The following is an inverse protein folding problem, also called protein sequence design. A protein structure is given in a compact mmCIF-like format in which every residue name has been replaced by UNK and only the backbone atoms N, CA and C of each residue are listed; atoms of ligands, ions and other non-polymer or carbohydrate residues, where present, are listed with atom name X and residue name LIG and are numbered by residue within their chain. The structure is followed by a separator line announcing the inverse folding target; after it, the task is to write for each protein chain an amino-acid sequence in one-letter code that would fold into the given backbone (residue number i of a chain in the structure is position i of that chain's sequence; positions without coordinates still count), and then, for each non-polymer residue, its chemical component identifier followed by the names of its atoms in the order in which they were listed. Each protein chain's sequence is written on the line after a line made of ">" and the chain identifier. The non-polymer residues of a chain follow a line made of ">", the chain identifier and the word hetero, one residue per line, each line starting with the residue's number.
data_IF_810765087985
#
_entry.id   IF_810765087985
#
_cell.length_a   1.000
_cell.length_b   1.000
_cell.length_c   1.000
_cell.angle_alpha   90.00
_cell.angle_beta   90.00
_cell.angle_gamma   90.00
#
_symmetry.space_group_name_H-M   'P 1'
#
loop_
_entity.id
_entity.type
_entity.pdbx_description
1 polymer ?
#
# COMPACT_ATOMS: atom_id res chain seq x y z
N UNK A 1 -7.38 -11.75 25.55
CA UNK A 1 -7.69 -11.54 24.20
C UNK A 1 -7.36 -9.98 24.22
N UNK A 2 -6.29 -9.91 23.83
CA UNK A 2 -5.69 -8.48 23.81
C UNK A 2 -5.99 -8.25 22.29
N UNK A 3 -6.99 -7.61 21.37
CA UNK A 3 -6.76 -7.24 20.10
C UNK A 3 -6.95 -5.45 20.56
N UNK A 4 -5.44 -4.70 20.45
CA UNK A 4 -5.65 -3.59 20.28
C UNK A 4 -6.57 -2.69 19.28
N UNK A 5 -7.61 -2.39 19.52
CA UNK A 5 -8.21 -1.39 18.26
C UNK A 5 -7.85 -0.17 18.58
N UNK A 6 -7.24 0.44 17.70
CA UNK A 6 -6.53 1.73 17.30
C UNK A 6 -7.47 2.67 17.11
N UNK A 7 -8.38 3.59 17.64
CA UNK A 7 -9.60 4.49 17.09
C UNK A 7 -8.81 5.30 15.96
N UNK A 8 -10.03 5.32 15.28
CA UNK A 8 -9.59 6.04 13.98
C UNK A 8 -9.47 7.37 13.83
N UNK A 9 -8.04 7.42 13.28
CA UNK A 9 -7.43 9.31 13.23
C UNK A 9 -8.18 9.99 12.31
N UNK A 10 -8.92 10.83 12.81
CA UNK A 10 -9.48 11.52 11.61
C UNK A 10 -8.17 12.92 11.20
N UNK A 11 -7.44 12.99 10.26
CA UNK A 11 -6.81 14.11 9.91
C UNK A 11 -6.79 14.58 8.88
N UNK A 12 -7.99 16.20 9.40
CA UNK A 12 -7.83 17.40 8.20
C UNK A 12 -7.37 17.99 7.97
N UNK A 13 -6.36 17.98 7.04
CA UNK A 13 -5.47 19.03 6.85
C UNK A 13 -6.84 20.31 5.72
N UNK A 14 -6.80 21.45 6.83
CA UNK A 14 -7.39 22.37 6.11
C UNK A 14 -5.96 22.97 5.29
N UNK A 15 -5.51 23.10 3.84
CA UNK A 15 -4.91 23.62 2.57
C UNK A 15 -5.13 25.63 3.20
N UNK A 16 -3.89 25.67 3.14
CA UNK A 16 -4.06 27.80 2.92
C UNK A 16 -4.89 28.26 1.51
N UNK A 17 -5.74 29.00 1.91
CA UNK A 17 -6.56 29.91 0.85
C UNK A 17 -5.52 30.98 0.83
N UNK A 18 -5.01 30.83 -0.23
CA UNK A 18 -3.96 32.52 -0.89
C UNK A 18 -5.33 32.89 -1.56
N UNK A 19 -5.24 34.57 -1.21
CA UNK A 19 -6.48 35.22 -1.89
C UNK A 19 -5.72 36.10 -3.11
N UNK A 20 -4.84 35.46 -3.91
CA UNK A 20 -3.77 36.39 -5.04
C UNK A 20 -3.96 35.28 -6.45
N UNK A 21 -4.83 34.40 -6.60
CA UNK A 21 -4.98 33.74 -8.00
C UNK A 21 -4.86 32.23 -7.85
N UNK A 22 -4.88 31.59 -6.65
CA UNK A 22 -4.85 30.25 -6.16
C UNK A 22 -6.28 29.15 -6.08
N UNK A 23 -5.98 28.62 -7.07
CA UNK A 23 -7.29 27.52 -7.02
C UNK A 23 -7.53 26.82 -5.55
N UNK A 24 -8.53 26.71 -4.63
CA UNK A 24 -8.23 26.06 -3.10
C UNK A 24 -7.91 24.83 -3.40
N UNK A 25 -6.72 23.99 -2.39
CA UNK A 25 -6.54 22.72 -2.73
C UNK A 25 -7.28 22.25 -1.14
N UNK A 26 -7.84 21.14 -1.28
CA UNK A 26 -8.51 20.37 0.04
C UNK A 26 -8.27 19.06 0.06
N UNK A 27 -7.54 18.27 0.83
CA UNK A 27 -7.38 16.77 0.98
C UNK A 27 -8.23 16.78 2.30
N UNK A 28 -8.50 15.68 2.15
CA UNK A 28 -9.68 14.81 3.01
C UNK A 28 -9.05 13.32 3.34
N UNK A 29 -8.55 13.07 3.83
CA UNK A 29 -8.01 11.93 4.87
C UNK A 29 -8.55 10.74 5.67
N UNK A 30 -8.76 9.95 6.04
CA UNK A 30 -9.46 8.77 6.92
C UNK A 30 -8.44 7.42 6.89
N UNK A 31 -8.33 6.92 8.24
CA UNK A 31 -8.04 5.66 7.92
C UNK A 31 -8.49 5.11 9.07
N UNK A 32 -8.56 3.40 8.78
CA UNK A 32 -9.02 2.71 10.03
C UNK A 32 -8.05 1.50 10.04
N UNK A 33 -7.06 0.96 11.44
CA UNK A 33 -6.29 0.02 11.71
C UNK A 33 -7.03 -0.69 12.35
N UNK A 34 -6.87 -1.95 12.00
CA UNK A 34 -6.74 -2.79 13.46
C UNK A 34 -5.74 -4.04 13.52
N UNK A 35 -4.99 -4.33 14.63
CA UNK A 35 -3.31 -4.74 14.95
C UNK A 35 -4.22 -5.97 16.07
N UNK A 36 -3.87 -7.62 15.97
CA UNK A 36 -3.94 -8.57 16.71
C UNK A 36 -2.39 -9.21 16.59
N UNK A 37 -1.93 -9.17 17.96
CA UNK A 37 -1.20 -9.79 18.06
C UNK A 37 -0.93 -11.18 19.06
N UNK A 38 -0.67 -11.93 19.27
CA UNK A 38 -0.82 -13.24 20.11
C UNK A 38 0.45 -14.38 20.09
N UNK A 39 0.60 -14.32 21.20
CA UNK A 39 1.48 -15.71 21.58
C UNK A 39 1.39 -16.99 22.34
N UNK A 40 1.15 -17.68 21.66
CA UNK A 40 1.00 -19.56 21.39
C UNK A 40 2.03 -20.12 22.53
N UNK A 41 2.61 -20.18 23.24
CA UNK A 41 3.65 -20.69 23.76
C UNK A 41 5.47 -20.40 22.44
N UNK A 42 5.26 -21.36 21.64
CA UNK A 42 6.34 -21.37 20.64
C UNK A 42 6.06 -20.77 19.33
N UNK A 43 4.86 -20.35 19.39
CA UNK A 43 3.51 -20.10 17.67
C UNK A 43 3.31 -18.34 18.29
N UNK A 44 3.68 -17.52 17.66
CA UNK A 44 3.67 -16.00 17.19
C UNK A 44 2.83 -15.36 16.39
N UNK A 45 1.73 -14.90 16.56
CA UNK A 45 0.95 -14.23 15.67
C UNK A 45 0.62 -13.24 15.18
N UNK A 46 0.91 -12.07 14.44
CA UNK A 46 0.49 -10.65 14.54
C UNK A 46 -0.48 -10.74 13.09
N UNK A 47 -1.22 -10.06 12.97
CA UNK A 47 -2.77 -9.75 11.88
C UNK A 47 -2.33 -8.60 12.02
N UNK A 48 -2.07 -7.62 11.13
CA UNK A 48 -2.69 -6.25 10.55
C UNK A 48 -3.87 -5.75 9.76
N UNK A 49 -4.91 -4.96 9.82
CA UNK A 49 -5.47 -4.81 8.61
C UNK A 49 -5.69 -3.26 8.93
N UNK A 50 -5.70 -2.69 7.35
CA UNK A 50 -5.65 -1.46 7.34
C UNK A 50 -6.62 -1.13 6.41
N UNK A 51 -7.14 0.38 6.68
CA UNK A 51 -7.78 0.58 5.39
C UNK A 51 -7.69 2.10 5.56
N UNK A 52 -8.11 2.69 4.21
CA UNK A 52 -7.62 4.04 3.90
C UNK A 52 -8.03 4.68 2.86
N UNK A 53 -8.78 6.06 2.63
CA UNK A 53 -9.53 6.43 2.11
C UNK A 53 -8.81 8.17 1.54
N UNK A 54 -8.52 8.54 0.79
CA UNK A 54 -8.06 9.89 0.44
C UNK A 54 -9.11 10.65 -0.57
N UNK A 55 -9.27 11.76 -0.56
CA UNK A 55 -10.30 12.92 -1.61
C UNK A 55 -9.19 13.83 -1.50
N UNK A 56 -9.20 14.38 -2.53
CA UNK A 56 -8.40 15.20 -3.11
C UNK A 56 -9.23 16.23 -3.67
N UNK A 57 -9.32 17.75 -3.78
CA UNK A 57 -9.96 18.59 -4.98
C UNK A 57 -8.65 19.40 -5.16
N UNK A 58 -8.71 20.07 -6.00
CA UNK A 58 -7.49 21.33 -6.91
C UNK A 58 -8.63 22.83 -7.09
N UNK A 59 -8.59 23.58 -7.11
CA UNK A 59 -9.74 24.50 -7.31
C UNK A 59 -11.37 23.83 -7.33
N UNK A 60 -11.43 23.82 -9.22
CA UNK A 60 -12.82 23.53 -10.28
C UNK A 60 -12.26 22.55 -10.50
N UNK A 61 -11.41 21.59 -10.31
CA UNK A 61 -10.95 20.04 -10.97
C UNK A 61 -11.86 19.21 -9.96
N UNK A 62 -12.35 18.00 -10.87
CA UNK A 62 -12.83 16.98 -10.30
C UNK A 62 -12.36 16.28 -8.96
N UNK A 63 -12.35 16.11 -7.92
CA UNK A 63 -11.86 15.36 -6.85
C UNK A 63 -11.15 14.37 -7.42
N UNK A 64 -10.16 13.92 -6.72
CA UNK A 64 -9.39 12.85 -6.99
C UNK A 64 -9.51 11.94 -5.54
N UNK A 65 -9.87 10.51 -6.19
CA UNK A 65 -10.22 9.74 -5.17
C UNK A 65 -9.02 8.69 -4.96
N UNK A 66 -8.96 7.91 -3.99
CA UNK A 66 -7.92 6.72 -3.84
C UNK A 66 -8.75 6.20 -3.02
N UNK A 67 -8.30 4.60 -2.66
CA UNK A 67 -9.07 3.63 -1.25
C UNK A 67 -8.16 2.60 -1.85
N UNK A 68 -7.68 2.46 -0.46
CA UNK A 68 -6.57 1.91 0.48
C UNK A 68 -6.52 0.37 0.96
N UNK A 69 -6.98 -0.83 1.03
CA UNK A 69 -6.76 -2.01 1.67
C UNK A 69 -5.60 -2.61 2.43
N UNK A 70 -5.01 -2.70 3.02
CA UNK A 70 -3.34 -3.50 3.23
C UNK A 70 -3.97 -4.11 4.74
N UNK A 71 -3.59 -5.83 4.39
CA UNK A 71 -3.61 -6.55 5.12
C UNK A 71 -2.17 -6.88 5.21
N UNK A 72 -1.63 -7.42 6.71
CA UNK A 72 -0.70 -8.13 6.89
C UNK A 72 -0.32 -9.35 7.94
N UNK A 73 0.02 -10.36 7.55
CA UNK A 73 -0.07 -11.42 8.30
C UNK A 73 1.46 -12.20 8.78
N UNK A 74 1.34 -12.08 9.97
CA UNK A 74 2.92 -12.49 10.08
C UNK A 74 2.97 -13.62 11.10
N UNK A 75 4.02 -14.95 11.07
CA UNK A 75 3.61 -16.33 11.54
C UNK A 75 5.07 -16.54 12.29
N UNK A 76 5.29 -16.95 13.46
CA UNK A 76 6.85 -17.02 14.24
C UNK A 76 6.95 -18.22 14.63
N UNK A 77 7.66 -19.65 14.53
CA UNK A 77 7.28 -20.67 15.25
C UNK A 77 8.91 -20.56 16.19
N UNK A 78 8.81 -20.80 17.44
CA UNK A 78 9.71 -20.73 17.99
C UNK A 78 11.24 -19.96 17.63
N UNK A 79 11.34 -18.74 17.22
CA UNK A 79 11.89 -18.14 16.35
C UNK A 79 13.25 -18.70 15.60
N UNK A 80 12.14 -19.63 14.94
CA UNK A 80 13.21 -20.21 13.95
C UNK A 80 12.67 -20.41 12.67
N UNK A 81 11.24 -20.06 12.16
CA UNK A 81 10.59 -20.34 10.99
C UNK A 81 9.48 -18.88 11.68
N UNK A 82 9.90 -18.18 10.14
CA UNK A 82 9.33 -16.80 9.90
C UNK A 82 8.72 -17.07 8.54
N UNK A 83 7.13 -16.99 8.74
CA UNK A 83 6.35 -16.53 7.69
C UNK A 83 5.32 -15.12 7.80
N UNK A 84 5.71 -14.22 6.72
CA UNK A 84 4.91 -13.52 6.24
C UNK A 84 3.95 -13.52 5.14
N UNK A 85 2.97 -12.92 5.13
CA UNK A 85 1.90 -12.95 3.76
C UNK A 85 1.13 -11.97 4.18
N UNK A 86 1.32 -10.41 2.75
CA UNK A 86 1.00 -9.00 2.89
C UNK A 86 0.19 -9.33 1.44
N UNK A 87 -0.69 -8.42 1.74
CA UNK A 87 -2.00 -8.21 0.56
C UNK A 87 -2.47 -6.37 0.85
N UNK A 88 -1.81 -5.65 -0.56
CA UNK A 88 -2.58 -4.65 -0.73
C UNK A 88 -3.64 -4.65 -1.95
N UNK A 89 -5.03 -3.98 -1.39
CA UNK A 89 -5.61 -3.78 -2.53
C UNK A 89 -6.29 -2.31 -2.50
N UNK A 90 -5.81 -1.94 -3.76
CA UNK A 90 -5.81 -0.43 -3.97
C UNK A 90 -6.79 0.05 -5.38
N UNK A 91 -7.36 0.91 -5.14
CA UNK A 91 -8.15 1.44 -5.94
C UNK A 91 -8.08 2.79 -6.26
N UNK A 92 -7.75 3.61 -7.54
CA UNK A 92 -7.51 4.78 -8.31
C UNK A 92 -8.72 4.91 -9.44
N UNK A 93 -8.93 5.82 -9.72
CA UNK A 93 -9.94 6.77 -10.18
C UNK A 93 -9.48 6.69 -11.14
N UNK A 94 -8.37 6.59 -11.73
CA UNK A 94 -7.75 6.83 -12.79
C UNK A 94 -7.35 5.99 -14.10
N UNK A 95 -7.94 4.82 -13.56
CA UNK A 95 -8.38 3.54 -14.39
C UNK A 95 -10.13 3.33 -14.62
N UNK A 96 -10.23 2.96 -15.84
CA UNK A 96 -12.06 2.57 -15.57
C UNK A 96 -12.51 1.86 -15.22
N UNK A 97 -13.56 2.09 -14.95
CA UNK A 97 -15.14 1.12 -13.32
C UNK A 97 -14.47 -0.32 -13.33
N UNK A 98 -13.80 -0.78 -14.68
CA UNK A 98 -13.91 -2.39 -14.14
C UNK A 98 -12.52 -3.31 -13.85
N UNK A 99 -11.63 -1.58 -13.91
CA UNK A 99 -10.06 -1.92 -13.81
C UNK A 99 -9.61 -0.97 -12.77
N UNK A 100 -10.41 -0.18 -11.30
CA UNK A 100 -10.42 0.75 -11.31
C UNK A 100 -9.72 -0.01 -9.64
N UNK A 101 -9.51 -1.63 -9.09
CA UNK A 101 -9.17 -2.21 -8.44
C UNK A 101 -7.51 -3.09 -8.39
N UNK A 102 -6.74 -3.22 -7.89
CA UNK A 102 -5.74 -4.33 -7.86
C UNK A 102 -5.29 -4.84 -6.87
N UNK A 103 -5.12 -5.82 -6.89
CA UNK A 103 -4.17 -6.61 -5.75
C UNK A 103 -3.21 -7.03 -5.83
N UNK A 104 -2.30 -6.65 -4.96
CA UNK A 104 -0.84 -6.78 -5.01
C UNK A 104 -0.53 -7.79 -3.74
N UNK A 105 -0.36 -9.49 -3.96
CA UNK A 105 0.28 -10.29 -3.07
C UNK A 105 1.43 -9.92 -3.03
N UNK A 106 2.38 -10.10 -1.54
CA UNK A 106 3.70 -10.60 -1.29
C UNK A 106 3.91 -11.43 -0.19
N UNK A 107 4.86 -12.42 -0.05
CA UNK A 107 4.69 -13.68 0.84
C UNK A 107 6.41 -13.48 0.99
N UNK A 108 6.61 -13.84 2.22
CA UNK A 108 8.20 -14.00 2.90
C UNK A 108 8.07 -15.48 3.13
N UNK A 109 9.39 -15.82 3.21
CA UNK A 109 9.68 -17.12 4.78
C UNK A 109 11.18 -17.02 5.24
N UNK A 110 10.94 -16.91 6.24
CA UNK A 110 12.29 -17.37 7.01
C UNK A 110 13.03 -18.31 7.80
N UNK A 111 14.25 -18.75 7.53
CA UNK A 111 14.49 -20.02 7.95
C UNK A 111 16.15 -19.59 9.07
N UNK A 112 15.85 -19.45 10.68
CA UNK A 112 17.18 -19.35 11.46
C UNK A 112 17.95 -20.61 11.58
N UNK A 113 18.74 -21.23 10.72
CA UNK A 113 19.50 -22.37 10.84
C UNK A 113 20.39 -22.29 11.83
N UNK A 114 20.71 -21.11 12.50
CA UNK A 114 21.81 -21.05 13.71
C UNK A 114 20.94 -21.31 14.54
N UNK A 115 19.80 -21.45 14.54
CA UNK A 115 18.54 -22.05 16.02
C UNK A 115 18.51 -23.56 16.10
N UNK A 116 18.88 -23.67 14.92
CA UNK A 116 18.91 -25.48 14.69
C UNK A 116 19.63 -26.04 15.53
N UNK A 117 19.11 -27.24 16.41
CA UNK A 117 20.29 -28.19 17.32
C UNK A 117 21.29 -28.41 16.53
N UNK A 118 21.04 -28.91 15.29
CA UNK A 118 22.66 -29.13 14.33
C UNK A 118 23.57 -28.47 14.67
N UNK A 119 23.08 -26.92 14.15
CA UNK A 119 24.18 -25.87 14.69
C UNK A 119 24.53 -25.50 16.04
N UNK A 120 24.13 -26.09 17.00
CA UNK A 120 25.01 -25.55 18.15
C UNK A 120 26.50 -25.91 18.52
N UNK A 121 26.82 -27.10 17.95
CA UNK A 121 28.58 -27.12 18.25
C UNK A 121 29.25 -25.91 17.37
N UNK A 122 28.63 -25.13 16.14
CA UNK A 122 29.22 -24.50 15.50
C UNK A 122 29.12 -23.10 16.35
N UNK A 123 27.94 -23.16 16.77
CA UNK A 123 27.73 -21.59 17.61
C UNK A 123 28.22 -21.63 19.16
N UNK A 124 28.34 -22.51 19.45
CA UNK A 124 29.44 -22.91 20.64
C UNK A 124 30.92 -22.77 20.45
N UNK A 125 31.42 -23.34 19.15
CA UNK A 125 33.11 -22.85 18.64
C UNK A 125 32.83 -21.42 18.35
N UNK A 126 31.30 -20.38 18.69
CA UNK A 126 31.75 -19.12 17.68
C UNK A 126 32.16 -18.97 16.31
N UNK A 127 31.82 -20.13 15.16
CA UNK A 127 32.64 -20.04 14.16
C UNK A 127 31.26 -19.56 13.67
N UNK A 128 29.99 -19.61 13.67
CA UNK A 128 28.50 -19.21 13.12
C UNK A 128 28.12 -18.40 14.56
N UNK A 129 27.70 -17.43 14.06
CA UNK A 129 26.67 -16.41 15.14
C UNK A 129 25.37 -16.44 15.15
N UNK A 130 25.35 -15.90 13.89
CA UNK A 130 23.40 -16.10 13.44
C UNK A 130 23.24 -16.99 11.54
N UNK A 131 23.26 -17.57 11.20
CA UNK A 131 23.04 -18.03 9.95
C UNK A 131 21.30 -18.26 9.55
N UNK A 132 20.75 -16.94 9.01
CA UNK A 132 19.54 -16.69 8.52
C UNK A 132 19.48 -16.61 6.97
N UNK A 133 18.46 -17.81 6.30
CA UNK A 133 18.03 -17.87 4.62
C UNK A 133 16.37 -17.17 4.83
N UNK A 134 16.70 -16.20 3.70
CA UNK A 134 15.47 -15.50 3.74
C UNK A 134 15.01 -15.29 1.68
N UNK A 135 13.43 -16.30 2.00
CA UNK A 135 12.78 -16.19 0.51
C UNK A 135 12.15 -14.90 0.52
N UNK A 136 11.74 -14.18 -0.79
CA UNK A 136 10.81 -13.15 -0.86
C UNK A 136 9.89 -13.32 -2.40
N UNK A 137 9.11 -13.39 -2.05
CA UNK A 137 8.50 -13.05 -3.16
C UNK A 137 6.95 -12.02 -3.63
N UNK A 138 7.10 -10.81 -4.34
CA UNK A 138 5.61 -9.89 -4.57
C UNK A 138 5.88 -9.66 -5.69
N UNK A 139 4.45 -8.92 -5.73
CA UNK A 139 3.53 -8.41 -6.94
C UNK A 139 3.50 -6.71 -6.74
N UNK A 140 4.35 -5.93 -7.84
CA UNK A 140 4.23 -4.53 -7.55
C UNK A 140 3.02 -4.18 -8.77
N UNK A 141 2.68 -3.13 -8.20
CA UNK A 141 2.46 -2.29 -9.80
C UNK A 141 2.05 -0.91 -8.95
N UNK A 142 1.79 0.17 -10.45
CA UNK A 142 2.37 1.70 -9.71
C UNK A 142 1.21 2.03 -10.57
N UNK A 143 0.25 3.22 -9.59
CA UNK A 143 -0.86 4.28 -10.73
C UNK A 143 -0.16 5.65 -11.22
N UNK A 144 1.21 6.13 -10.96
CA UNK A 144 2.01 7.24 -11.46
C UNK A 144 2.06 7.10 -12.52
N UNK A 145 0.37 7.18 -13.65
CA UNK A 145 0.48 7.56 -14.73
C UNK A 145 0.32 9.08 -14.77
N UNK A 146 0.65 9.70 -15.58
CA UNK A 146 1.19 10.61 -16.49
C UNK A 146 -0.12 11.65 -16.45
N UNK A 147 -1.34 10.98 -16.81
CA UNK A 147 -3.03 11.44 -17.30
C UNK A 147 -3.94 10.68 -16.74
N UNK A 148 -5.07 11.84 -16.39
CA UNK A 148 -6.28 10.61 -16.11
C UNK A 148 -7.20 10.60 -16.82
N UNK A 149 -8.46 9.69 -16.66
CA UNK A 149 -9.09 9.18 -17.59
C UNK A 149 -8.72 7.86 -18.81
N UNK A 150 -7.57 7.35 -18.41
CA UNK A 150 -6.67 6.86 -19.40
C UNK A 150 -7.96 5.81 -20.16
N UNK A 151 -9.03 4.99 -19.90
CA UNK A 151 -10.24 4.81 -20.60
C UNK A 151 -11.02 5.52 -21.90
N UNK A 152 -10.67 6.82 -21.39
CA UNK A 152 -11.82 8.16 -22.33
C UNK A 152 -10.66 8.33 -23.35
N UNK A 153 -11.19 8.26 -24.56
CA UNK A 153 -10.67 8.67 -25.91
C UNK A 153 -10.83 10.34 -25.83
N UNK A 154 -9.31 10.35 -25.94
CA UNK A 154 -9.48 12.17 -26.01
C UNK A 154 -8.95 12.55 -27.29
N UNK A 155 -10.19 13.27 -27.61
CA UNK A 155 -10.42 14.23 -28.69
C UNK A 155 -9.06 15.18 -28.70
N UNK A 156 -7.92 15.26 -29.40
CA UNK A 156 -7.29 16.32 -29.74
C UNK A 156 -7.82 16.74 -31.53
N UNK A 157 -8.12 18.62 -30.91
CA UNK A 157 -8.29 19.44 -32.10
C UNK A 157 -7.01 19.71 -32.80
N UNK A 158 -7.18 18.93 -33.38
CA UNK A 158 -5.79 19.06 -34.60
C UNK A 158 -6.15 20.64 -35.00
N UNK A 159 -4.82 21.74 -35.37
CA UNK A 159 -5.05 22.77 -35.55
C UNK A 159 -6.06 23.34 -36.82
N UNK A 160 -6.12 24.37 -36.96
CA UNK A 160 -7.57 25.05 -37.64
C UNK A 160 -6.86 24.61 -39.20
N UNK A 161 -7.91 23.94 -39.74
CA UNK A 161 -7.82 24.26 -41.28
C UNK A 161 -8.38 25.12 -42.03
N UNK A 162 -7.30 25.94 -42.50
CA UNK A 162 -7.56 26.85 -43.67
C UNK A 162 -8.34 26.75 -44.26
N UNK A 163 -9.79 26.85 -44.64
CA UNK A 163 -10.58 26.95 -45.91
C UNK A 163 -10.30 28.01 -46.64
N UNK A 164 -9.71 26.86 -47.77
CA UNK A 164 -9.56 28.52 -49.12
C UNK A 164 -10.24 28.88 -48.98
N UNK A 165 -9.90 30.39 -49.59
CA UNK A 165 -10.60 31.64 -49.94
C UNK A 165 -11.37 31.29 -51.41
N UNK A 166 -12.66 31.10 -51.74
CA UNK A 166 -13.11 30.94 -52.51
C UNK A 166 -13.23 32.60 -53.18
N UNK A 167 -12.18 32.71 -54.60
CA UNK A 167 -12.15 33.79 -55.22
C UNK A 167 -13.48 33.64 -56.01
#
# INVERSE_FOLDING_TARGET
>A
LDAVINPILWQTQSGYVDIGNTSPYRKLYYSAQVNYDRDFGKHSVTALGLFSRQKETWGSDFAHYREDWVFRLTYNYALRYFFEANGAYNGSEKFGPNNRFAFFPSLSAGWMISEEPFMKVLREKKIVDMLKFRFSWGRVGDDNVGERWLYQDQLSYGGNIAMGSVR
#
